data_IF_156939233103
#
_entry.id   IF_156939233103
#
_cell.length_a   1.000
_cell.length_b   1.000
_cell.length_c   1.000
_cell.angle_alpha   90.00
_cell.angle_beta   90.00
_cell.angle_gamma   90.00
#
_symmetry.space_group_name_H-M   'P 1'
#
loop_
_entity.id
_entity.type
_entity.pdbx_description
1 polymer ?
#
# COMPACT_ATOMS: atom_id res chain seq x y z
N UNK A 1 12.85 0.77 -35.44
CA UNK A 1 11.46 -0.05 -35.48
C UNK A 1 11.02 1.09 -35.75
N UNK A 2 9.61 0.95 -36.38
CA UNK A 2 8.68 1.90 -36.97
C UNK A 2 7.02 1.97 -36.33
N UNK A 3 6.33 3.31 -36.74
CA UNK A 3 5.12 3.52 -35.72
C UNK A 3 3.95 2.69 -37.47
N UNK A 4 3.41 1.69 -36.36
CA UNK A 4 2.30 1.01 -37.13
C UNK A 4 0.77 2.21 -37.15
N UNK A 5 0.71 2.96 -36.75
CA UNK A 5 -0.17 4.21 -36.66
C UNK A 5 0.58 5.34 -37.54
N UNK A 6 1.37 5.77 -37.89
CA UNK A 6 2.13 6.92 -38.09
C UNK A 6 2.99 6.76 -39.13
N UNK A 7 3.71 5.81 -39.32
CA UNK A 7 4.99 5.36 -40.11
C UNK A 7 6.32 6.21 -39.63
N UNK A 8 6.46 7.25 -38.74
CA UNK A 8 7.73 7.73 -38.00
C UNK A 8 8.67 6.46 -37.73
N UNK A 9 9.70 6.76 -37.77
CA UNK A 9 10.95 5.91 -37.48
C UNK A 9 10.80 6.44 -35.58
N UNK A 10 11.04 5.46 -34.42
CA UNK A 10 10.98 5.56 -33.48
C UNK A 10 12.65 5.02 -33.23
N UNK A 11 12.85 6.51 -32.24
CA UNK A 11 14.15 5.98 -31.10
C UNK A 11 13.99 5.29 -30.09
N UNK A 12 15.02 4.71 -29.78
CA UNK A 12 15.02 3.00 -28.90
C UNK A 12 14.40 3.29 -27.77
N UNK A 13 14.70 4.70 -27.00
CA UNK A 13 14.19 4.79 -25.92
C UNK A 13 12.94 5.53 -25.70
N UNK A 14 12.43 5.64 -26.80
CA UNK A 14 11.13 6.61 -27.17
C UNK A 14 10.20 6.20 -26.04
N UNK A 15 9.22 6.85 -25.28
CA UNK A 15 8.05 6.19 -24.70
C UNK A 15 6.74 6.54 -24.77
N UNK A 16 6.65 7.99 -25.91
CA UNK A 16 5.53 8.25 -26.51
C UNK A 16 6.50 9.03 -27.88
N UNK A 17 5.40 8.67 -28.86
CA UNK A 17 5.79 9.11 -30.29
C UNK A 17 5.51 10.25 -30.63
N UNK A 18 6.75 11.22 -31.13
CA UNK A 18 6.88 12.36 -30.99
C UNK A 18 5.50 13.32 -32.47
N UNK A 19 5.59 12.25 -33.33
CA UNK A 19 4.22 12.62 -34.83
C UNK A 19 2.58 12.00 -33.79
N UNK A 20 2.52 11.40 -33.75
CA UNK A 20 1.23 10.77 -33.20
C UNK A 20 1.01 10.75 -31.99
N UNK A 21 1.88 10.93 -30.65
CA UNK A 21 1.23 10.54 -29.23
C UNK A 21 0.59 9.05 -28.68
N UNK A 22 1.00 8.07 -29.72
CA UNK A 22 0.74 7.05 -28.88
C UNK A 22 1.95 6.51 -28.60
N UNK A 23 1.30 5.96 -27.45
CA UNK A 23 2.42 5.16 -26.93
C UNK A 23 2.93 4.02 -27.74
N UNK A 24 5.00 3.77 -27.23
CA UNK A 24 5.36 3.16 -27.82
C UNK A 24 5.72 1.28 -27.21
N UNK A 25 6.27 0.54 -27.47
CA UNK A 25 6.06 -0.70 -26.75
C UNK A 25 7.13 -0.13 -25.76
N UNK A 26 7.87 0.54 -25.05
CA UNK A 26 8.41 0.81 -24.05
C UNK A 26 7.25 1.66 -22.66
N UNK A 27 6.09 1.89 -23.54
CA UNK A 27 5.38 2.52 -22.57
C UNK A 27 4.18 1.60 -21.42
N UNK A 28 5.19 1.44 -20.50
CA UNK A 28 4.89 0.88 -19.06
C UNK A 28 3.42 1.60 -18.96
N UNK A 29 2.29 1.01 -19.26
CA UNK A 29 1.03 1.71 -17.62
C UNK A 29 1.56 1.29 -16.60
N UNK A 30 0.99 2.58 -16.13
CA UNK A 30 0.68 2.61 -14.78
C UNK A 30 -0.04 1.46 -14.40
N UNK A 31 0.60 0.61 -13.34
CA UNK A 31 -0.45 -0.11 -12.74
C UNK A 31 -1.41 0.18 -11.64
N UNK A 32 -2.63 0.21 -12.72
CA UNK A 32 -3.57 0.24 -11.63
C UNK A 32 -3.83 -0.25 -9.95
N UNK A 33 -3.60 0.31 -9.07
CA UNK A 33 -4.08 -0.54 -7.78
C UNK A 33 -5.26 -0.83 -7.69
N UNK A 34 -5.75 -2.26 -8.11
CA UNK A 34 -7.50 -2.10 -7.79
C UNK A 34 -7.89 -2.00 -6.07
N UNK A 35 -9.00 -1.80 -6.23
CA UNK A 35 -9.34 -1.24 -5.06
C UNK A 35 -10.09 -2.75 -3.92
N UNK A 36 -10.22 -3.87 -4.48
CA UNK A 36 -9.57 -4.86 -3.75
C UNK A 36 -8.20 -5.54 -3.19
N UNK A 37 -7.41 -4.55 -3.47
CA UNK A 37 -6.26 -5.12 -3.09
C UNK A 37 -5.61 -3.98 -1.80
N UNK A 38 -6.29 -2.77 -2.40
CA UNK A 38 -6.01 -1.79 -1.13
C UNK A 38 -7.34 -2.22 -0.26
N UNK A 39 -8.63 -2.46 -0.30
CA UNK A 39 -9.19 -3.05 0.65
C UNK A 39 -8.45 -4.59 1.81
N UNK A 40 -8.42 -5.48 0.52
CA UNK A 40 -7.28 -6.92 1.54
C UNK A 40 -6.18 -6.41 2.21
N UNK A 41 -5.34 -5.14 1.60
CA UNK A 41 -4.59 -4.79 3.18
C UNK A 41 -4.93 -4.18 4.01
N UNK A 42 -5.74 -3.61 3.87
CA UNK A 42 -6.32 -2.67 5.59
C UNK A 42 -6.85 -4.24 6.23
N UNK A 43 -7.97 -5.02 5.86
CA UNK A 43 -8.15 -6.56 6.66
C UNK A 43 -7.01 -7.19 6.92
N UNK A 44 -5.61 -7.21 6.36
CA UNK A 44 -4.54 -7.97 6.86
C UNK A 44 -3.78 -7.11 7.78
N UNK A 45 -4.05 -5.63 7.75
CA UNK A 45 -2.74 -4.85 8.78
C UNK A 45 -3.72 -4.88 10.13
N UNK A 46 -5.14 -5.50 10.39
CA UNK A 46 -5.94 -6.23 11.74
C UNK A 46 -4.59 -7.21 12.55
N UNK A 47 -4.16 -7.84 12.33
CA UNK A 47 -3.39 -8.64 12.54
C UNK A 47 -2.35 -8.46 13.48
N UNK A 48 -2.17 -7.27 13.29
CA UNK A 48 -0.73 -6.48 14.00
C UNK A 48 -1.66 -6.05 15.46
N UNK A 49 -2.57 -5.40 15.30
CA UNK A 49 -3.29 -4.99 16.93
C UNK A 49 -3.62 -5.70 17.44
N UNK A 50 -4.52 -7.48 16.63
CA UNK A 50 -4.75 -8.41 17.49
C UNK A 50 -3.60 -9.21 18.24
N UNK A 51 -2.19 -9.13 17.86
CA UNK A 51 -0.90 -9.92 17.89
C UNK A 51 -0.91 -9.02 19.41
N UNK A 52 -0.79 -7.61 19.52
CA UNK A 52 -0.29 -6.64 20.54
C UNK A 52 -1.15 -6.97 21.64
N UNK A 53 -2.93 -7.18 21.53
CA UNK A 53 -3.65 -7.44 22.28
C UNK A 53 -3.30 -8.91 23.09
N UNK A 54 -3.49 -10.07 22.72
CA UNK A 54 -2.97 -10.89 23.31
C UNK A 54 -1.53 -10.98 23.77
N UNK A 55 0.10 -10.38 23.18
CA UNK A 55 0.82 -10.00 24.25
C UNK A 55 0.27 -9.36 25.58
N UNK A 56 -0.53 -8.15 25.24
CA UNK A 56 -0.92 -7.10 26.49
C UNK A 56 -1.02 -7.90 28.06
N UNK A 57 -2.34 -8.99 27.07
CA UNK A 57 -3.02 -9.63 28.33
C UNK A 57 -2.02 -11.15 28.91
N UNK A 58 -1.01 -10.98 27.58
CA UNK A 58 -0.21 -12.44 28.64
C UNK A 58 0.45 -11.85 29.68
N UNK A 59 1.36 -10.25 29.26
CA UNK A 59 1.81 -9.73 30.08
C UNK A 59 1.17 -9.29 31.54
N UNK A 60 -0.13 -9.57 31.48
CA UNK A 60 -0.87 -8.69 32.29
C UNK A 60 -0.94 -10.36 33.52
N UNK A 61 -0.87 -11.15 33.16
CA UNK A 61 -0.98 -12.82 33.33
C UNK A 61 0.46 -12.93 34.48
N UNK A 62 1.47 -12.47 33.57
CA UNK A 62 2.78 -11.84 34.52
C UNK A 62 2.88 -11.21 35.12
N UNK A 63 2.33 -10.56 35.95
CA UNK A 63 1.81 -9.33 36.53
C UNK A 63 2.97 -7.96 36.04
N UNK A 64 3.02 -8.00 34.80
CA UNK A 64 4.20 -6.89 34.03
C UNK A 64 3.07 -5.65 33.98
N UNK A 65 2.69 -5.00 34.32
CA UNK A 65 1.78 -4.19 34.26
C UNK A 65 2.42 -3.21 33.30
N UNK A 66 3.48 -2.56 33.89
CA UNK A 66 3.90 -1.29 33.48
C UNK A 66 4.39 -1.68 31.83
N UNK A 67 4.61 -2.77 31.53
CA UNK A 67 5.03 -3.22 29.67
C UNK A 67 3.89 -3.76 29.11
N UNK A 68 2.69 -4.26 29.73
CA UNK A 68 1.55 -4.91 29.27
C UNK A 68 0.71 -3.51 29.49
N UNK A 69 0.91 -2.43 29.73
CA UNK A 69 0.29 -1.13 29.69
C UNK A 69 0.84 -0.30 28.55
N UNK A 70 1.71 -0.21 28.21
CA UNK A 70 2.27 -0.24 26.92
C UNK A 70 2.73 -0.61 25.45
N UNK A 71 2.50 -2.40 25.98
CA UNK A 71 2.27 -2.67 24.68
C UNK A 71 0.74 -2.55 24.16
N UNK A 72 -0.24 -2.54 25.05
CA UNK A 72 -1.85 -1.86 24.41
C UNK A 72 -1.94 -0.33 24.01
N UNK A 73 -1.24 0.40 24.82
CA UNK A 73 -1.07 1.76 24.78
C UNK A 73 -0.59 1.63 23.06
N UNK A 74 0.63 1.21 22.18
CA UNK A 74 1.07 1.16 21.36
C UNK A 74 -0.23 0.20 20.11
N UNK A 75 -0.22 -0.65 20.83
CA UNK A 75 -1.20 -1.63 19.87
C UNK A 75 -3.05 -0.52 19.33
N UNK A 76 -2.98 0.40 20.17
CA UNK A 76 -4.42 0.88 20.16
C UNK A 76 -4.02 2.22 19.40
N UNK A 77 -2.66 3.00 19.30
CA UNK A 77 -2.39 3.83 19.04
C UNK A 77 -1.99 3.33 16.98
N UNK A 78 -1.07 2.36 17.13
CA UNK A 78 -1.12 1.80 15.77
C UNK A 78 -2.22 1.58 14.73
N UNK A 79 -3.59 1.17 15.38
CA UNK A 79 -4.79 0.69 15.07
C UNK A 79 -5.57 1.93 14.60
N UNK A 80 -5.65 2.76 15.24
CA UNK A 80 -6.29 4.73 14.58
C UNK A 80 -5.10 5.17 13.63
N UNK A 81 -3.84 5.33 13.96
CA UNK A 81 -2.92 5.60 12.87
C UNK A 81 -3.12 5.29 11.55
N UNK A 82 -3.66 3.08 11.34
CA UNK A 82 -3.73 2.67 10.41
C UNK A 82 -4.92 3.14 9.87
N UNK A 83 -5.98 2.82 10.39
CA UNK A 83 -7.41 3.16 10.04
C UNK A 83 -7.91 4.35 9.50
N UNK A 84 -7.08 4.92 10.36
CA UNK A 84 -7.56 6.52 10.84
C UNK A 84 -6.71 7.07 9.65
N UNK A 85 -5.50 7.40 9.55
CA UNK A 85 -4.99 8.41 8.41
C UNK A 85 -4.41 7.62 7.32
N UNK A 86 -4.21 6.57 7.13
CA UNK A 86 -4.11 5.48 5.67
C UNK A 86 -5.43 5.98 5.47
N UNK A 87 -6.55 5.60 5.98
CA UNK A 87 -8.31 5.29 5.69
C UNK A 87 -8.52 6.77 4.96
N UNK A 88 -8.00 8.08 5.89
CA UNK A 88 -8.43 9.29 4.87
C UNK A 88 -7.61 9.33 3.98
N UNK A 89 -6.30 8.83 3.90
CA UNK A 89 -5.71 9.08 2.61
C UNK A 89 -6.59 8.10 0.98
N UNK A 90 -7.23 7.16 1.00
CA UNK A 90 -7.59 6.04 0.40
C UNK A 90 -8.64 7.12 -0.31
N UNK A 91 -9.71 7.68 0.46
CA UNK A 91 -10.33 8.59 0.04
C UNK A 91 -9.73 9.34 -1.87
#
# INVERSE_FOLDING_TARGET
>A
MFCSSCGSALAEKAVIRPKCGCPTENYMKPQEVSGGAIAASYIAGAIIPLIGWVMAIYLLVKCKVGHAIGVAAVSIFMAFFWYGFFGALVK
#
